data_IF_035310317713
#
_entry.id   IF_035310317713
#
_cell.length_a   1.000
_cell.length_b   1.000
_cell.length_c   1.000
_cell.angle_alpha   90.00
_cell.angle_beta   90.00
_cell.angle_gamma   90.00
#
_symmetry.space_group_name_H-M   'P 1'
#
loop_
_entity.id
_entity.type
_entity.pdbx_description
1 polymer ?
#
# COMPACT_ATOMS: atom_id res chain seq x y z
N UNK A 1 77.62 17.45 -2.24
CA UNK A 1 77.23 16.23 -1.90
C UNK A 1 75.60 16.20 -0.50
N UNK A 2 74.69 16.53 -1.46
CA UNK A 2 73.36 17.53 -1.16
C UNK A 2 72.54 16.23 -0.09
N UNK A 3 72.12 15.81 0.51
CA UNK A 3 71.56 14.85 1.82
C UNK A 3 70.37 15.10 1.62
N UNK A 4 69.30 14.39 0.61
CA UNK A 4 68.00 15.08 0.21
C UNK A 4 67.26 14.06 1.90
N UNK A 5 66.59 14.59 2.80
CA UNK A 5 65.96 14.60 3.89
C UNK A 5 64.57 13.81 3.27
N UNK A 6 63.76 12.62 2.91
CA UNK A 6 62.82 12.39 3.07
C UNK A 6 61.46 12.18 4.10
N UNK A 7 60.90 13.17 4.41
CA UNK A 7 60.29 13.05 5.27
C UNK A 7 59.10 11.61 4.94
N UNK A 8 58.97 10.52 5.51
CA UNK A 8 58.00 9.53 5.29
C UNK A 8 57.07 9.87 6.21
N UNK A 9 55.48 10.57 6.11
CA UNK A 9 54.63 10.76 6.64
C UNK A 9 53.94 9.30 6.82
N UNK A 10 54.01 9.34 8.41
CA UNK A 10 53.21 7.70 8.54
C UNK A 10 51.46 8.48 8.79
N UNK A 11 50.73 7.49 7.90
CA UNK A 11 49.13 7.85 8.25
C UNK A 11 48.51 6.94 8.85
N UNK A 12 48.72 7.55 10.50
CA UNK A 12 47.70 6.72 11.81
C UNK A 12 46.55 6.95 10.80
N UNK A 13 45.66 5.93 10.66
CA UNK A 13 44.43 5.31 10.38
C UNK A 13 44.01 4.92 11.69
N UNK A 14 44.26 5.72 12.84
CA UNK A 14 43.13 5.15 14.21
C UNK A 14 41.55 4.76 13.91
N UNK A 15 41.76 3.52 13.63
CA UNK A 15 40.78 3.09 14.13
C UNK A 15 40.03 2.94 15.38
N UNK A 16 38.80 4.02 15.66
CA UNK A 16 38.04 3.67 16.66
C UNK A 16 36.91 2.86 16.50
N UNK A 17 37.37 1.96 17.21
CA UNK A 17 36.63 0.65 17.79
C UNK A 17 35.37 1.25 18.50
N UNK A 18 34.31 1.09 17.97
CA UNK A 18 32.85 1.47 18.22
C UNK A 18 32.67 -0.01 19.06
N UNK A 19 32.30 -0.15 20.24
CA UNK A 19 31.65 -1.00 21.25
C UNK A 19 30.22 -0.88 21.47
N UNK A 20 29.51 -1.62 20.34
CA UNK A 20 27.97 -1.83 19.96
C UNK A 20 27.57 -2.71 21.22
N UNK A 21 27.25 -1.56 22.25
CA UNK A 21 26.09 -2.37 23.19
C UNK A 21 24.97 -2.35 22.59
N UNK A 22 24.55 -3.93 22.46
CA UNK A 22 23.35 -4.20 22.29
C UNK A 22 22.03 -3.85 23.15
N UNK A 23 21.10 -3.75 22.55
CA UNK A 23 20.12 -3.43 23.50
C UNK A 23 19.41 -5.71 23.42
N UNK A 24 19.37 -6.06 24.26
CA UNK A 24 18.54 -7.32 24.79
C UNK A 24 16.93 -7.10 24.63
N UNK A 25 16.70 -6.98 23.77
CA UNK A 25 15.01 -7.26 23.31
C UNK A 25 14.37 -8.47 23.61
N UNK A 26 13.51 -8.91 24.29
CA UNK A 26 12.39 -9.86 24.07
C UNK A 26 11.72 -9.99 23.62
N UNK A 27 12.37 -11.20 22.88
CA UNK A 27 10.88 -11.30 21.49
C UNK A 27 10.22 -12.50 22.23
N UNK A 28 8.92 -11.33 22.21
CA UNK A 28 7.63 -12.81 22.14
C UNK A 28 7.44 -13.48 20.95
N UNK A 29 7.84 -14.82 20.93
CA UNK A 29 7.33 -16.00 20.34
C UNK A 29 5.82 -15.74 19.72
N UNK A 30 5.40 -15.30 18.42
CA UNK A 30 4.02 -15.46 17.93
C UNK A 30 3.65 -16.73 17.04
N UNK A 31 3.67 -17.76 18.01
CA UNK A 31 3.47 -19.47 17.30
C UNK A 31 2.33 -19.27 16.01
N UNK A 32 3.10 -18.64 14.76
CA UNK A 32 2.26 -18.91 13.33
C UNK A 32 1.93 -20.02 12.92
N UNK A 33 1.28 -21.40 13.88
CA UNK A 33 0.86 -22.42 12.80
C UNK A 33 0.69 -22.70 11.38
N UNK A 34 1.60 -23.22 10.37
CA UNK A 34 1.25 -23.51 9.28
C UNK A 34 -0.15 -24.52 9.11
N UNK A 35 -1.31 -24.16 9.35
CA UNK A 35 -2.48 -24.90 8.70
C UNK A 35 -2.26 -24.53 7.06
N UNK A 36 -2.09 -25.84 6.51
CA UNK A 36 -2.31 -26.66 4.92
C UNK A 36 -4.42 -26.33 4.93
N UNK A 37 -4.47 -25.27 4.60
CA UNK A 37 -6.15 -25.72 4.32
C UNK A 37 -6.38 -25.98 2.68
N UNK A 38 -7.02 -27.17 2.92
CA UNK A 38 -7.80 -27.64 2.04
C UNK A 38 -8.82 -26.79 1.57
N UNK A 39 -8.50 -26.52 -0.07
CA UNK A 39 -9.89 -25.89 -0.70
C UNK A 39 -10.99 -26.68 -0.38
N UNK A 40 -11.93 -26.66 0.74
CA UNK A 40 -13.16 -27.03 0.43
C UNK A 40 -13.84 -26.21 -1.01
N UNK A 41 -14.27 -27.06 -1.73
CA UNK A 41 -15.55 -26.73 -2.51
C UNK A 41 -17.12 -26.78 -1.85
N UNK A 42 -17.20 -25.36 -1.69
CA UNK A 42 -18.52 -24.89 -0.91
C UNK A 42 -19.98 -25.56 -2.21
N UNK A 43 -20.28 -26.59 -2.31
CA UNK A 43 -21.99 -27.05 -2.59
C UNK A 43 -22.48 -26.30 -2.57
N UNK A 44 -23.16 -25.53 -3.61
CA UNK A 44 -24.33 -24.51 -3.11
C UNK A 44 -25.39 -25.58 -3.20
N UNK A 45 -26.21 -25.39 -2.09
CA UNK A 45 -27.67 -26.40 -2.19
C UNK A 45 -28.53 -25.17 -2.54
N UNK A 46 -29.23 -25.38 -3.68
CA UNK A 46 -30.46 -24.80 -3.83
C UNK A 46 -32.13 -25.09 -2.98
N UNK A 47 -32.25 -24.32 -1.96
CA UNK A 47 -33.82 -24.56 -1.51
C UNK A 47 -34.14 -23.42 -0.67
N UNK A 48 -35.69 -22.95 -1.22
CA UNK A 48 -35.72 -21.33 -0.43
C UNK A 48 -36.51 -21.31 0.52
N UNK A 49 -36.07 -20.01 0.71
CA UNK A 49 -37.19 -19.39 1.66
C UNK A 49 -36.84 -17.76 1.67
N UNK A 50 -38.13 -17.20 1.11
CA UNK A 50 -38.08 -15.89 1.49
C UNK A 50 -38.40 -15.08 2.67
N UNK A 51 -37.23 -14.52 3.20
CA UNK A 51 -37.01 -14.13 4.38
C UNK A 51 -35.67 -13.27 4.88
N UNK A 52 -34.81 -13.42 3.80
CA UNK A 52 -33.67 -13.04 3.41
C UNK A 52 -33.06 -11.93 4.36
N UNK A 53 -33.75 -10.90 5.23
CA UNK A 53 -32.87 -9.58 5.73
C UNK A 53 -33.17 -9.89 7.32
N UNK A 54 -33.27 -10.84 7.94
CA UNK A 54 -32.99 -10.91 9.61
C UNK A 54 -32.09 -11.76 9.87
N UNK A 55 -30.82 -11.11 9.58
CA UNK A 55 -29.52 -12.20 10.53
C UNK A 55 -29.70 -11.49 11.54
N UNK A 56 -28.67 -12.52 12.30
CA UNK A 56 -28.60 -12.62 14.23
C UNK A 56 -28.25 -11.70 14.61
N UNK A 57 -28.91 -10.72 15.40
CA UNK A 57 -28.48 -9.92 16.27
C UNK A 57 -27.29 -10.27 17.56
N UNK A 58 -26.24 -9.53 17.60
CA UNK A 58 -25.50 -10.00 18.32
C UNK A 58 -25.26 -8.55 19.32
N UNK A 59 -24.39 -8.78 21.08
CA UNK A 59 -23.74 -7.63 21.19
C UNK A 59 -23.35 -6.98 21.07
N UNK A 60 -23.27 -5.65 21.25
CA UNK A 60 -22.72 -4.39 20.70
C UNK A 60 -22.00 -3.94 21.58
N UNK A 61 -20.02 -3.94 21.81
CA UNK A 61 -19.24 -3.70 22.37
C UNK A 61 -20.03 -2.17 23.07
N UNK A 62 -19.74 -1.89 24.60
CA UNK A 62 -19.98 -0.86 25.37
C UNK A 62 -19.15 0.68 24.77
N UNK A 63 -17.66 0.08 24.36
CA UNK A 63 -17.17 1.23 23.51
C UNK A 63 -17.41 1.33 22.42
N UNK A 64 -18.76 0.93 21.59
CA UNK A 64 -18.50 1.12 20.12
C UNK A 64 -19.53 2.88 19.86
N UNK A 65 -18.85 3.54 18.88
CA UNK A 65 -19.58 4.57 18.40
C UNK A 65 -21.02 4.34 17.86
N UNK A 66 -21.80 5.13 18.00
CA UNK A 66 -23.35 5.13 17.61
C UNK A 66 -23.65 4.98 16.45
N UNK A 67 -22.71 4.95 15.34
CA UNK A 67 -22.98 4.57 13.76
C UNK A 67 -21.42 3.99 13.70
N UNK A 68 -21.58 2.05 13.25
CA UNK A 68 -20.51 1.95 12.62
C UNK A 68 -21.03 0.56 11.67
N UNK A 69 -20.81 1.31 10.48
CA UNK A 69 -21.19 -0.30 9.18
C UNK A 69 -19.96 -0.28 9.01
N UNK A 70 -20.55 -1.88 8.72
CA UNK A 70 -19.62 -2.81 8.31
C UNK A 70 -19.64 -3.57 6.98
N UNK A 71 -19.05 -3.88 5.76
CA UNK A 71 -19.49 -4.97 4.63
C UNK A 71 -18.81 -5.88 4.49
N UNK A 72 -18.89 -6.98 3.93
CA UNK A 72 -18.09 -8.19 3.98
C UNK A 72 -18.87 -8.81 3.41
N UNK A 73 -17.61 -9.38 1.98
CA UNK A 73 -16.56 -9.16 2.05
C UNK A 73 -16.25 -7.88 1.55
N UNK A 74 -14.70 -7.44 1.62
CA UNK A 74 -14.62 -6.08 0.77
C UNK A 74 -14.41 -5.74 -0.45
N UNK A 75 -14.37 -7.45 -0.83
CA UNK A 75 -14.09 -6.95 -2.61
C UNK A 75 -14.19 -8.22 -3.36
N UNK A 76 -14.94 -8.60 -4.37
CA UNK A 76 -15.22 -9.79 -4.93
C UNK A 76 -14.69 -9.82 -6.67
N UNK A 77 -14.39 -10.48 -6.85
CA UNK A 77 -13.89 -12.02 -8.18
C UNK A 77 -15.00 -12.08 -8.58
N UNK A 78 -15.89 -11.58 -9.92
CA UNK A 78 -16.85 -12.34 -10.53
C UNK A 78 -16.59 -12.24 -11.92
N UNK A 79 -17.22 -13.71 -12.55
CA UNK A 79 -17.32 -13.84 -13.80
C UNK A 79 -18.92 -13.23 -14.11
N UNK A 80 -18.53 -12.04 -15.63
CA UNK A 80 -19.41 -12.18 -16.26
C UNK A 80 -19.52 -12.35 -17.91
N UNK A 81 -20.68 -13.25 -18.00
CA UNK A 81 -21.00 -13.84 -19.11
C UNK A 81 -22.09 -13.06 -19.54
N UNK A 82 -21.48 -12.94 -20.98
CA UNK A 82 -22.55 -11.61 -22.24
C UNK A 82 -23.94 -12.54 -21.80
N UNK A 83 -24.86 -11.73 -22.05
CA UNK A 83 -26.68 -11.89 -22.25
C UNK A 83 -26.85 -12.15 -20.53
N UNK A 84 -25.97 -13.15 -19.53
CA UNK A 84 -26.52 -13.55 -18.30
C UNK A 84 -26.61 -12.60 -17.06
N UNK A 85 -27.82 -13.21 -16.53
CA UNK A 85 -27.92 -12.32 -14.97
C UNK A 85 -27.65 -13.46 -14.48
N UNK A 86 -26.84 -13.28 -12.98
CA UNK A 86 -26.30 -13.98 -12.15
C UNK A 86 -26.69 -12.91 -10.73
N UNK A 87 -26.97 -13.76 -9.76
CA UNK A 87 -27.19 -13.83 -8.79
C UNK A 87 -26.21 -13.38 -7.09
N UNK A 88 -25.90 -12.82 -6.65
CA UNK A 88 -24.41 -12.66 -5.26
C UNK A 88 -25.13 -11.96 -4.00
N UNK A 89 -24.93 -12.29 -2.84
CA UNK A 89 -24.89 -11.81 -1.74
C UNK A 89 -24.04 -11.26 -0.87
N UNK A 90 -24.12 -10.09 0.22
CA UNK A 90 -22.97 -9.67 0.46
C UNK A 90 -23.87 -9.51 2.46
N UNK A 91 -23.35 -9.69 3.20
CA UNK A 91 -23.87 -8.75 4.49
C UNK A 91 -23.25 -7.45 5.07
N UNK A 92 -23.75 -7.37 5.32
CA UNK A 92 -23.93 -5.79 5.84
C UNK A 92 -24.48 -5.70 7.42
N UNK A 93 -23.33 -5.26 8.61
CA UNK A 93 -23.38 -5.54 9.88
C UNK A 93 -23.36 -3.89 10.59
N UNK A 94 -24.70 -3.58 11.21
CA UNK A 94 -24.14 -2.57 12.11
C UNK A 94 -23.59 -2.66 13.78
N UNK A 95 -22.35 -2.62 13.62
CA UNK A 95 -21.58 -2.85 15.00
C UNK A 95 -21.84 -1.28 15.65
N UNK A 96 -22.10 -0.41 15.07
CA UNK A 96 -22.72 0.49 16.12
C UNK A 96 -23.99 0.12 17.18
N UNK A 97 -23.77 1.38 18.18
CA UNK A 97 -24.86 1.51 19.25
C UNK A 97 -26.55 1.61 19.06
N UNK A 98 -26.48 1.76 17.51
CA UNK A 98 -28.12 3.21 17.26
C UNK A 98 -28.18 2.43 15.88
N UNK A 99 -29.58 1.91 15.96
CA UNK A 99 -30.77 2.15 14.71
C UNK A 99 -30.46 2.96 13.39
N UNK A 100 -29.93 2.30 12.61
CA UNK A 100 -30.12 3.71 11.53
C UNK A 100 -30.26 2.91 10.10
N UNK A 101 -30.54 4.12 8.96
CA UNK A 101 -31.20 3.32 8.06
C UNK A 101 -29.95 3.57 6.99
N UNK A 102 -29.72 3.03 5.99
CA UNK A 102 -28.95 2.78 4.77
C UNK A 102 -28.89 2.88 3.44
N UNK A 103 -28.17 3.55 2.47
CA UNK A 103 -28.63 3.10 1.13
C UNK A 103 -27.70 2.60 0.67
N UNK A 104 -28.05 1.90 -0.50
CA UNK A 104 -26.79 0.84 -1.31
C UNK A 104 -27.11 1.54 -2.86
N UNK A 105 -25.63 2.11 -3.48
CA UNK A 105 -25.60 2.29 -4.57
C UNK A 105 -24.69 1.65 -5.34
N UNK A 106 -24.41 1.39 -6.58
CA UNK A 106 -23.76 1.67 -7.43
C UNK A 106 -22.42 2.55 -7.90
N UNK A 107 -21.00 2.62 -7.98
CA UNK A 107 -20.46 3.39 -8.72
C UNK A 107 -19.34 2.77 -9.60
N UNK A 108 -18.63 3.93 -10.92
CA UNK A 108 -17.38 3.21 -11.21
C UNK A 108 -16.41 3.25 -10.29
N UNK A 109 -15.33 2.18 -10.60
CA UNK A 109 -13.99 2.07 -9.95
C UNK A 109 -12.98 2.13 -10.43
N UNK A 110 -12.00 3.07 -10.83
CA UNK A 110 -11.34 3.55 -11.65
C UNK A 110 -10.04 4.01 -10.96
N UNK A 111 -8.92 4.36 -11.41
CA UNK A 111 -7.47 4.95 -10.72
C UNK A 111 -7.02 6.14 -11.32
N UNK A 112 -7.24 7.49 -10.70
CA UNK A 112 -7.31 9.06 -11.73
C UNK A 112 -5.45 8.74 -11.51
N UNK A 113 -4.67 8.29 -11.33
CA UNK A 113 -3.27 8.51 -11.41
C UNK A 113 -2.64 7.70 -10.88
N UNK A 114 -1.35 7.48 -11.29
CA UNK A 114 0.10 6.83 -11.05
C UNK A 114 0.24 5.97 -9.43
N UNK A 115 -0.10 7.37 -8.77
CA UNK A 115 -0.42 7.25 -7.30
C UNK A 115 -1.30 5.98 -6.30
N UNK A 116 -2.21 5.52 -7.54
CA UNK A 116 -3.51 5.19 -7.14
C UNK A 116 -4.60 5.48 -6.96
N UNK A 117 -4.85 7.12 -6.96
CA UNK A 117 -5.31 7.30 -6.66
C UNK A 117 -7.38 6.89 -6.67
N UNK A 118 -7.83 6.42 -6.34
CA UNK A 118 -9.01 6.09 -6.51
C UNK A 118 -10.08 6.86 -7.05
N UNK A 119 -10.48 6.23 -8.19
CA UNK A 119 -11.93 7.50 -8.37
C UNK A 119 -13.13 6.55 -9.30
N UNK A 120 -14.31 7.13 -8.37
CA UNK A 120 -15.50 6.50 -8.00
C UNK A 120 -16.47 7.25 -8.84
N UNK A 121 -16.31 8.40 -10.04
CA UNK A 121 -17.02 9.23 -10.78
C UNK A 121 -16.98 9.07 -12.26
N UNK A 122 -15.19 8.58 -12.55
CA UNK A 122 -15.17 8.44 -13.93
C UNK A 122 -15.55 7.20 -14.91
N UNK A 123 -16.90 7.14 -15.89
CA UNK A 123 -17.12 6.64 -16.36
C UNK A 123 -16.32 5.77 -17.37
N UNK A 124 -15.61 4.71 -17.64
CA UNK A 124 -14.99 4.23 -18.68
C UNK A 124 -15.39 2.79 -19.29
N UNK A 125 -15.27 2.35 -20.60
CA UNK A 125 -15.24 1.24 -20.99
C UNK A 125 -15.30 -0.04 -20.06
N UNK A 126 -14.16 0.50 -19.08
CA UNK A 126 -13.53 -0.65 -17.99
C UNK A 126 -14.87 -0.50 -17.05
N UNK A 127 -15.67 0.26 -16.73
CA UNK A 127 -16.48 0.64 -15.40
C UNK A 127 -17.93 0.21 -15.52
N UNK A 128 -18.47 -0.54 -16.95
CA UNK A 128 -19.59 -0.35 -17.37
C UNK A 128 -20.73 -1.24 -16.28
N UNK A 129 -19.84 -2.00 -15.65
CA UNK A 129 -20.94 -3.07 -14.33
C UNK A 129 -21.43 -2.45 -13.51
N UNK A 130 -21.02 -1.18 -13.39
CA UNK A 130 -21.41 -0.08 -11.94
C UNK A 130 -23.34 -0.25 -12.57
N UNK A 131 -23.66 -0.08 -14.04
CA UNK A 131 -24.93 0.26 -14.37
C UNK A 131 -25.87 -1.43 -14.65
N UNK A 132 -24.97 -2.50 -14.70
CA UNK A 132 -25.80 -3.52 -14.75
C UNK A 132 -25.73 -4.14 -13.10
N UNK A 133 -25.81 -3.91 -12.27
CA UNK A 133 -25.99 -3.92 -10.52
C UNK A 133 -27.27 -3.71 -10.47
N UNK A 134 -28.17 -4.46 -9.51
CA UNK A 134 -29.42 -4.04 -9.40
C UNK A 134 -29.14 -5.02 -8.25
N UNK A 135 -30.16 -4.25 -6.87
CA UNK A 135 -30.68 -4.73 -6.02
C UNK A 135 -31.88 -5.29 -5.48
N UNK A 136 -32.34 -6.26 -4.85
CA UNK A 136 -33.21 -6.49 -4.19
C UNK A 136 -33.86 -5.62 -2.97
N UNK A 137 -35.08 -5.03 -3.25
CA UNK A 137 -36.05 -4.93 -2.41
C UNK A 137 -36.97 -5.10 -2.16
N UNK A 138 -37.61 -6.53 -1.68
CA UNK A 138 -38.15 -7.21 -1.27
C UNK A 138 -38.43 -8.23 -2.66
N UNK A 139 -38.94 -8.38 -3.48
CA UNK A 139 -39.40 -8.93 -5.10
C UNK A 139 -38.88 -8.19 -6.16
N UNK A 140 -38.31 -6.48 -5.67
CA UNK A 140 -38.67 -6.05 -6.83
C UNK A 140 -36.46 -5.90 -6.84
N UNK A 141 -36.26 -5.01 -8.22
CA UNK A 141 -35.06 -4.96 -8.44
C UNK A 141 -35.11 -3.58 -8.36
N UNK A 142 -33.83 -2.75 -7.55
CA UNK A 142 -33.73 -1.20 -7.62
C UNK A 142 -32.19 -0.93 -7.45
N UNK A 143 -32.40 0.33 -8.20
CA UNK A 143 -30.69 0.80 -8.69
C UNK A 143 -30.17 1.00 -6.81
N UNK A 144 -31.03 2.14 -6.04
CA UNK A 144 -30.24 2.21 -5.05
C UNK A 144 -31.66 1.93 -4.06
N UNK A 145 -31.69 1.05 -3.55
CA UNK A 145 -32.53 0.86 -2.16
C UNK A 145 -32.11 1.01 -0.84
N UNK A 146 -32.92 1.75 0.42
CA UNK A 146 -32.96 1.57 1.63
C UNK A 146 -33.46 0.98 2.17
N UNK A 147 -32.80 1.05 3.33
CA UNK A 147 -33.02 -0.29 4.04
C UNK A 147 -32.77 -0.18 5.71
N UNK A 148 -33.39 -0.18 6.72
CA UNK A 148 -33.24 -0.06 8.03
C UNK A 148 -32.43 -1.29 8.90
N UNK A 149 -31.52 -0.97 9.46
CA UNK A 149 -30.67 -1.62 9.81
C UNK A 149 -30.71 -1.69 11.61
N UNK A 150 -31.10 -2.36 12.64
CA UNK A 150 -30.80 -2.54 14.09
C UNK A 150 -29.64 -2.47 14.67
N UNK A 151 -29.03 -1.76 15.85
CA UNK A 151 -28.26 -2.18 16.43
C UNK A 151 -27.39 -3.29 16.73
N UNK A 152 -26.75 -3.92 16.55
CA UNK A 152 -25.75 -5.34 16.63
C UNK A 152 -26.49 -6.38 15.17
N UNK A 153 -27.25 -5.76 14.49
CA UNK A 153 -27.80 -6.63 13.54
C UNK A 153 -27.30 -6.80 12.45
N UNK A 154 -27.07 -8.12 12.07
CA UNK A 154 -26.69 -8.44 10.45
C UNK A 154 -27.63 -9.16 9.54
N UNK A 155 -27.28 -7.91 8.04
CA UNK A 155 -28.30 -8.33 6.97
C UNK A 155 -27.49 -8.91 5.89
N UNK A 156 -28.32 -9.81 4.98
CA UNK A 156 -27.71 -10.35 4.16
C UNK A 156 -28.56 -9.48 3.30
N UNK A 157 -27.35 -8.99 1.85
CA UNK A 157 -27.99 -8.20 0.78
C UNK A 157 -28.21 -8.91 -0.48
N UNK A 158 -29.14 -9.06 -0.96
CA UNK A 158 -28.93 -9.65 -2.93
C UNK A 158 -28.76 -8.48 -3.38
N UNK A 159 -28.03 -9.19 -4.61
CA UNK A 159 -27.97 -8.10 -5.94
C UNK A 159 -27.81 -9.08 -7.30
N UNK A 160 -28.19 -8.63 -8.11
CA UNK A 160 -27.80 -9.17 -9.68
C UNK A 160 -26.82 -8.04 -10.23
N UNK A 161 -26.25 -9.37 -11.17
CA UNK A 161 -25.69 -8.15 -12.59
C UNK A 161 -26.40 -8.87 -13.38
N UNK A 162 -26.29 -8.34 -14.58
CA UNK A 162 -27.47 -8.68 -15.57
C UNK A 162 -26.45 -7.90 -16.89
N UNK A 163 -25.86 -8.83 -17.15
CA UNK A 163 -24.67 -8.55 -18.03
C UNK A 163 -25.43 -8.56 -19.69
N UNK A 164 -24.98 -7.33 -20.37
CA UNK A 164 -25.49 -7.12 -21.91
C UNK A 164 -24.93 -8.58 -22.73
N UNK A 165 -25.70 -8.56 -24.05
CA UNK A 165 -25.28 -9.50 -25.14
C UNK A 165 -23.75 -8.77 -25.63
N UNK A 166 -23.49 -7.43 -25.73
CA UNK A 166 -22.57 -6.69 -26.03
C UNK A 166 -21.28 -6.35 -24.88
N UNK A 167 -20.77 -6.84 -24.58
CA UNK A 167 -19.65 -6.30 -23.87
C UNK A 167 -18.02 -6.18 -24.02
N UNK A 168 -17.17 -5.30 -23.80
CA UNK A 168 -15.53 -5.68 -23.70
C UNK A 168 -15.15 -6.88 -23.30
N UNK A 169 -14.16 -8.04 -24.14
CA UNK A 169 -13.44 -8.73 -23.38
C UNK A 169 -13.02 -7.55 -21.94
N UNK A 170 -12.72 -8.96 -21.18
CA UNK A 170 -10.75 -8.42 -20.41
C UNK A 170 -12.20 -7.89 -18.91
N UNK A 171 -11.15 -7.24 -17.92
CA UNK A 171 -11.62 -6.65 -16.65
C UNK A 171 -13.15 -5.59 -16.58
N UNK A 172 -13.83 -5.77 -15.92
CA UNK A 172 -14.78 -4.37 -15.43
C UNK A 172 -14.66 -4.55 -13.98
N UNK A 173 -14.75 -2.79 -13.89
CA UNK A 173 -14.79 -2.14 -12.38
C UNK A 173 -15.61 -2.12 -11.83
N UNK A 174 -16.31 -1.76 -10.98
CA UNK A 174 -17.45 -1.12 -9.88
C UNK A 174 -17.09 -1.35 -8.22
N UNK A 175 -17.68 0.01 -7.59
CA UNK A 175 -17.94 -0.08 -6.06
C UNK A 175 -19.18 -0.51 -5.77
N UNK A 176 -19.75 -0.94 -5.16
CA UNK A 176 -21.36 -0.73 -4.26
C UNK A 176 -20.97 -0.44 -2.84
N UNK A 177 -21.81 0.54 -2.26
CA UNK A 177 -21.00 1.40 -1.52
C UNK A 177 -22.63 0.94 -0.54
N UNK A 178 -22.27 1.35 0.53
CA UNK A 178 -23.37 1.14 1.43
C UNK A 178 -23.03 2.19 2.35
N UNK A 179 -23.99 3.63 2.57
CA UNK A 179 -23.98 4.66 3.18
C UNK A 179 -24.97 4.99 3.93
N UNK A 180 -25.10 5.30 5.42
CA UNK A 180 -25.86 5.35 6.63
C UNK A 180 -26.36 7.17 6.00
N UNK A 181 -27.71 7.27 6.14
CA UNK A 181 -28.24 8.36 5.88
C UNK A 181 -28.30 9.36 7.46
N UNK A 182 -27.99 10.49 7.06
CA UNK A 182 -27.24 11.27 8.18
C UNK A 182 -28.34 11.49 9.16
N UNK A 183 -27.96 10.93 10.42
CA UNK A 183 -29.48 11.05 11.26
C UNK A 183 -29.37 12.43 11.36
N UNK A 184 -31.09 12.59 11.44
CA UNK A 184 -31.30 14.08 11.92
C UNK A 184 -31.65 13.96 13.67
N UNK A 185 -30.34 15.20 13.46
CA UNK A 185 -29.96 15.66 15.40
C UNK A 185 -30.78 16.55 15.32
N UNK A 186 -32.09 16.08 16.27
CA UNK A 186 -33.65 16.62 16.37
C UNK A 186 -32.53 18.01 16.76
N UNK A 187 -33.10 18.81 16.07
CA UNK A 187 -32.55 20.62 16.57
C UNK A 187 -33.35 20.61 17.63
N UNK A 188 -32.39 20.58 18.67
CA UNK A 188 -32.63 21.48 19.73
C UNK A 188 -32.26 22.91 19.76
N UNK A 189 -33.22 23.44 20.36
CA UNK A 189 -33.33 25.10 19.85
C UNK A 189 -31.96 25.97 20.34
N UNK A 190 -30.95 25.52 20.31
CA UNK A 190 -30.21 25.93 20.85
C UNK A 190 -28.61 26.26 19.83
N UNK A 191 -29.20 26.65 18.72
CA UNK A 191 -28.39 28.02 17.68
C UNK A 191 -27.69 26.90 17.56
N UNK A 192 -27.23 25.70 17.49
CA UNK A 192 -25.82 24.85 17.57
C UNK A 192 -25.51 24.10 16.10
N UNK A 193 -25.03 24.36 15.01
CA UNK A 193 -25.22 23.41 13.60
C UNK A 193 -24.53 22.86 14.04
N UNK A 194 -25.49 21.21 13.90
CA UNK A 194 -24.97 20.24 13.75
C UNK A 194 -23.86 19.78 13.11
N UNK A 195 -22.65 19.26 13.01
CA UNK A 195 -21.96 18.43 11.63
C UNK A 195 -22.94 17.53 11.51
N UNK A 196 -23.67 16.99 10.34
CA UNK A 196 -23.69 15.60 9.85
C UNK A 196 -23.23 14.81 9.19
N UNK A 197 -22.79 14.03 10.17
CA UNK A 197 -21.73 12.82 9.30
C UNK A 197 -22.66 11.63 9.29
N UNK A 198 -22.60 11.12 7.30
CA UNK A 198 -22.56 10.28 7.26
C UNK A 198 -21.48 9.05 6.83
N UNK A 199 -21.57 8.09 7.16
CA UNK A 199 -20.49 6.42 7.05
C UNK A 199 -20.94 5.98 5.96
N UNK A 200 -19.80 5.98 5.37
CA UNK A 200 -19.73 4.98 3.94
C UNK A 200 -18.73 3.84 4.10
N UNK A 201 -18.95 2.63 4.19
CA UNK A 201 -18.57 1.70 3.40
C UNK A 201 -18.99 0.65 2.09
N UNK A 202 -17.53 0.44 0.97
CA UNK A 202 -17.86 -0.18 0.19
C UNK A 202 -17.06 -1.51 0.19
N UNK A 203 -17.60 -2.23 -1.14
CA UNK A 203 -17.13 -3.27 -1.84
C UNK A 203 -16.68 -3.04 -3.52
N UNK A 204 -15.33 -3.74 -3.64
CA UNK A 204 -14.70 -3.56 -5.34
C UNK A 204 -15.48 -5.13 -5.73
N UNK A 205 -16.09 -5.01 -7.07
CA UNK A 205 -16.16 -5.84 -7.53
C UNK A 205 -15.46 -5.75 -9.40
N UNK A 206 -14.65 -6.64 -8.83
CA UNK A 206 -13.39 -7.27 -9.82
C UNK A 206 -14.06 -8.10 -10.83
N UNK A 207 -15.13 -7.81 -12.10
CA UNK A 207 -15.07 -8.49 -13.03
C UNK A 207 -14.58 -9.06 -13.75
N UNK A 208 -14.38 -10.25 -15.21
CA UNK A 208 -14.13 -10.94 -15.85
C UNK A 208 -14.77 -11.40 -16.75
N UNK A 209 -14.78 -11.03 -17.94
CA UNK A 209 -15.81 -11.43 -19.40
C UNK A 209 -14.92 -12.42 -19.40
N UNK A 210 -15.62 -13.38 -20.33
CA UNK A 210 -15.80 -14.82 -20.69
C UNK A 210 -14.79 -14.85 -21.80
N UNK A 211 -14.38 -13.47 -22.56
CA UNK A 211 -13.43 -13.38 -23.79
C UNK A 211 -12.34 -13.21 -23.30
N UNK A 212 -10.90 -13.36 -24.41
CA UNK A 212 -9.63 -13.49 -24.19
C UNK A 212 -9.33 -12.37 -23.35
N UNK A 213 -8.68 -13.15 -22.26
CA UNK A 213 -8.23 -12.26 -20.80
C UNK A 213 -6.25 -12.17 -21.25
N UNK A 214 -5.65 -10.55 -21.20
CA UNK A 214 -4.79 -10.66 -21.75
C UNK A 214 -3.74 -10.00 -20.12
N UNK A 215 -3.51 -10.87 -19.67
CA UNK A 215 -2.88 -10.31 -18.18
C UNK A 215 -1.01 -9.63 -18.81
N UNK A 216 -0.50 -8.19 -18.81
CA UNK A 216 0.64 -8.03 -19.49
C UNK A 216 1.09 -6.70 -18.93
N UNK A 217 2.27 -7.00 -18.48
CA UNK A 217 3.07 -5.49 -17.39
C UNK A 217 3.79 -5.14 -17.76
N UNK A 218 4.36 -3.96 -18.03
CA UNK A 218 5.72 -3.39 -18.37
C UNK A 218 6.30 -2.71 -17.22
N UNK A 219 7.24 -2.84 -16.50
CA UNK A 219 8.35 -1.82 -15.55
C UNK A 219 8.67 -0.47 -16.27
N UNK A 220 8.00 0.27 -16.26
CA UNK A 220 8.40 1.64 -16.91
C UNK A 220 9.90 2.59 -16.25
N UNK A 221 9.76 2.87 -14.89
CA UNK A 221 10.57 3.24 -13.95
C UNK A 221 10.85 2.44 -12.62
N UNK A 222 12.73 2.22 -12.61
CA UNK A 222 12.93 1.33 -11.59
C UNK A 222 14.07 2.10 -10.66
N UNK A 223 14.02 2.10 -9.74
CA UNK A 223 15.04 3.29 -8.95
C UNK A 223 15.51 3.07 -7.70
N UNK A 224 16.56 2.83 -7.46
CA UNK A 224 16.94 2.85 -5.91
C UNK A 224 18.43 3.60 -5.88
N UNK A 225 18.14 4.78 -4.92
CA UNK A 225 18.75 5.68 -4.11
C UNK A 225 20.67 5.17 -4.76
N UNK A 226 21.62 5.34 -4.93
CA UNK A 226 22.45 5.32 -5.01
C UNK A 226 23.43 5.38 -3.30
N UNK A 227 23.43 7.03 -3.03
CA UNK A 227 23.49 7.91 -1.91
C UNK A 227 22.35 8.65 -1.85
N UNK A 228 22.15 8.76 0.02
CA UNK A 228 21.20 9.33 0.50
C UNK A 228 22.13 10.44 2.08
N UNK A 229 21.49 11.54 1.89
CA UNK A 229 22.16 12.70 2.78
C UNK A 229 20.45 12.42 3.76
N UNK A 230 19.68 12.23 4.09
CA UNK A 230 18.62 12.14 4.61
C UNK A 230 17.93 11.30 4.56
N UNK A 231 16.45 11.12 5.10
CA UNK A 231 15.55 10.46 4.94
C UNK A 231 15.99 8.49 5.10
N UNK A 232 15.07 7.76 4.58
CA UNK A 232 15.22 6.14 4.98
C UNK A 232 15.72 5.06 3.47
N UNK A 233 16.01 4.63 3.64
CA UNK A 233 16.57 4.13 2.63
C UNK A 233 14.95 2.95 1.78
N UNK A 234 14.88 3.43 0.67
CA UNK A 234 13.58 3.06 -0.04
C UNK A 234 14.00 2.37 -1.45
N UNK A 235 13.06 1.98 -2.35
CA UNK A 235 13.30 1.77 -3.72
C UNK A 235 11.47 1.75 -4.27
N UNK A 236 11.85 2.47 -5.22
CA UNK A 236 10.52 3.06 -5.93
C UNK A 236 10.39 2.03 -7.37
N UNK A 237 9.35 1.43 -7.85
CA UNK A 237 9.03 0.91 -9.20
C UNK A 237 7.53 1.74 -9.25
N UNK A 238 7.56 1.63 -11.17
CA UNK A 238 6.51 2.16 -11.85
C UNK A 238 6.39 0.63 -12.31
N UNK A 239 4.91 0.56 -12.36
CA UNK A 239 4.35 -0.86 -13.41
C UNK A 239 3.30 -0.51 -13.83
N UNK A 240 3.01 -0.18 -15.63
CA UNK A 240 2.26 -0.18 -16.51
C UNK A 240 1.42 -1.41 -16.58
N UNK A 241 -0.11 -2.06 -16.89
CA UNK A 241 -1.27 -2.48 -17.00
C UNK A 241 -1.43 -2.37 -18.15
N UNK A 242 -0.40 -3.15 -19.56
CA UNK A 242 -0.75 -3.20 -21.19
C UNK A 242 -1.30 -4.14 -21.67
N UNK A 243 -2.58 -5.24 -20.75
CA UNK A 243 -3.24 -6.20 -20.83
C UNK A 243 -5.02 -5.23 -20.86
N UNK A 244 -5.63 -6.29 -20.74
CA UNK A 244 -7.18 -6.02 -20.47
C UNK A 244 -7.59 -6.49 -19.69
N UNK A 245 -7.34 -7.19 -18.42
CA UNK A 245 -7.57 -7.25 -17.24
C UNK A 245 -6.44 -6.82 -16.04
N UNK A 246 -7.25 -7.22 -14.92
CA UNK A 246 -6.01 -6.69 -13.56
C UNK A 246 -5.02 -7.63 -13.24
N UNK A 247 -4.23 -7.71 -12.63
CA UNK A 247 -2.89 -8.14 -12.27
C UNK A 247 -2.54 -7.78 -10.88
N UNK A 248 -1.88 -8.80 -10.11
CA UNK A 248 -1.21 -8.69 -8.83
C UNK A 248 0.28 -8.27 -9.53
N UNK A 249 0.77 -7.24 -8.88
CA UNK A 249 2.46 -7.09 -9.00
C UNK A 249 3.21 -7.40 -7.39
N UNK A 250 4.31 -7.89 -7.70
CA UNK A 250 4.50 -8.51 -6.69
C UNK A 250 5.92 -7.35 -6.10
N UNK A 251 6.62 -7.07 -5.18
CA UNK A 251 7.19 -5.94 -5.50
C UNK A 251 8.11 -6.30 -3.77
N UNK A 252 9.54 -6.68 -3.75
CA UNK A 252 10.28 -7.48 -3.08
C UNK A 252 11.55 -6.91 -2.79
N UNK A 253 11.53 -5.97 -1.53
CA UNK A 253 12.71 -5.36 -0.78
C UNK A 253 13.56 -5.83 0.18
N UNK A 254 14.72 -6.03 -0.08
CA UNK A 254 15.70 -6.79 0.99
C UNK A 254 17.11 -6.08 0.98
N UNK A 255 17.07 -5.58 2.83
CA UNK A 255 18.33 -4.78 2.95
C UNK A 255 19.19 -5.80 3.53
N UNK A 256 20.77 -5.95 3.08
CA UNK A 256 21.39 -6.70 3.90
C UNK A 256 22.81 -5.32 4.26
N UNK A 257 23.83 -6.30 5.35
CA UNK A 257 24.82 -5.32 5.63
C UNK A 257 25.74 -5.37 4.74
N UNK A 258 26.92 -5.00 4.03
CA UNK A 258 28.19 -5.31 3.76
C UNK A 258 28.72 -6.80 4.13
N UNK A 259 28.27 -7.27 5.34
CA UNK A 259 29.13 -8.80 5.91
C UNK A 259 27.66 -9.76 5.42
N UNK A 260 26.87 -9.52 4.55
CA UNK A 260 25.75 -10.13 4.32
C UNK A 260 24.70 -10.37 5.81
N UNK A 261 24.62 -9.73 6.63
CA UNK A 261 23.78 -9.93 7.12
C UNK A 261 22.19 -8.87 6.86
N UNK A 262 21.40 -9.52 6.87
CA UNK A 262 20.24 -8.99 6.85
C UNK A 262 19.71 -8.67 7.98
N UNK A 263 19.27 -7.07 7.26
CA UNK A 263 18.60 -6.06 8.10
C UNK A 263 17.22 -6.18 7.72
N UNK A 264 16.80 -5.96 6.63
CA UNK A 264 15.26 -5.83 6.69
C UNK A 264 14.66 -6.49 5.15
N UNK A 265 13.68 -7.05 5.20
CA UNK A 265 13.06 -7.28 4.11
C UNK A 265 11.63 -7.11 3.83
N UNK A 266 10.91 -7.01 2.94
CA UNK A 266 9.49 -6.34 2.65
C UNK A 266 8.88 -7.60 1.06
N UNK A 267 7.61 -7.90 1.50
CA UNK A 267 7.12 -7.80 0.32
C UNK A 267 6.36 -7.17 0.52
N UNK A 268 5.26 -6.73 -0.68
CA UNK A 268 3.87 -6.08 -1.22
C UNK A 268 3.27 -6.54 -2.34
N UNK A 269 2.08 -6.76 -2.30
CA UNK A 269 1.57 -6.94 -3.13
C UNK A 269 0.62 -5.82 -3.61
N UNK A 270 0.36 -5.93 -5.04
CA UNK A 270 -0.46 -4.86 -5.59
C UNK A 270 -1.51 -5.13 -7.06
N UNK A 271 -2.57 -4.65 -6.61
CA UNK A 271 -3.46 -5.20 -8.36
C UNK A 271 -3.45 -3.48 -8.95
N UNK A 272 -2.98 -4.05 -10.34
CA UNK A 272 -3.08 -2.96 -11.20
C UNK A 272 -4.14 -3.37 -12.04
N UNK A 273 -5.26 -2.08 -12.58
CA UNK A 273 -6.31 -2.19 -13.51
C UNK A 273 -5.53 -2.14 -14.81
N UNK A 274 -6.38 -2.53 -15.86
CA UNK A 274 -5.63 -2.67 -17.03
C UNK A 274 -5.88 -0.94 -17.42
N UNK A 275 -5.06 -1.18 -18.39
CA UNK A 275 -4.63 0.40 -19.22
C UNK A 275 -3.98 1.66 -17.93
N UNK A 276 -3.39 1.50 -16.98
CA UNK A 276 -3.09 2.04 -15.80
C UNK A 276 -1.82 2.13 -15.11
N UNK A 277 -1.10 2.79 -14.96
CA UNK A 277 0.43 2.34 -14.21
C UNK A 277 0.16 2.82 -12.97
N UNK A 278 0.88 1.64 -11.99
CA UNK A 278 0.80 2.14 -10.35
C UNK A 278 2.71 2.46 -10.20
N UNK A 279 2.73 3.39 -9.75
CA UNK A 279 4.10 3.86 -8.44
C UNK A 279 3.58 3.02 -7.29
N UNK A 280 5.22 2.63 -7.04
CA UNK A 280 5.21 2.09 -5.66
C UNK A 280 6.42 2.01 -5.05
N UNK A 281 6.44 2.72 -3.80
CA UNK A 281 7.81 2.84 -2.74
C UNK A 281 8.13 2.08 -1.56
N UNK A 282 8.60 1.26 -1.66
CA UNK A 282 9.18 0.23 -0.57
C UNK A 282 10.30 0.89 0.20
N UNK A 283 9.68 1.41 1.63
CA UNK A 283 11.07 2.11 2.59
C UNK A 283 11.33 1.19 3.70
N UNK A 284 12.27 1.42 4.03
CA UNK A 284 12.45 0.32 5.34
C UNK A 284 12.70 1.85 6.45
N UNK A 285 11.55 2.02 7.11
CA UNK A 285 11.35 3.19 8.30
C UNK A 285 12.22 3.27 9.29
N UNK A 286 13.13 1.82 10.05
CA UNK A 286 14.54 1.67 10.86
C UNK A 286 15.59 2.01 10.44
N UNK A 287 16.03 2.69 8.91
CA UNK A 287 16.99 2.67 8.28
C UNK A 287 17.90 3.90 9.69
N UNK A 288 19.27 2.83 9.77
CA UNK A 288 20.34 2.99 10.33
C UNK A 288 20.38 5.12 9.85
N UNK A 289 21.33 5.68 10.96
CA UNK A 289 21.38 6.95 11.03
C UNK A 289 22.70 7.33 9.54
N UNK A 290 23.32 6.40 9.86
CA UNK A 290 24.51 5.93 8.81
C UNK A 290 24.76 4.92 8.51
N UNK A 291 25.47 4.73 7.39
CA UNK A 291 25.96 3.31 7.27
C UNK A 291 26.02 2.92 5.68
N UNK A 292 26.66 1.84 5.00
CA UNK A 292 26.46 1.22 3.69
C UNK A 292 25.92 0.03 3.66
N UNK A 293 24.86 0.13 2.76
CA UNK A 293 24.23 -0.68 2.74
C UNK A 293 24.03 -1.93 1.51
N UNK A 294 23.83 -3.16 1.40
CA UNK A 294 23.55 -4.01 0.14
C UNK A 294 21.78 -3.87 -0.01
N UNK A 295 20.87 -3.37 -0.94
CA UNK A 295 19.78 -3.27 -1.22
C UNK A 295 19.53 -3.92 -2.50
N UNK A 296 18.79 -5.04 -2.42
CA UNK A 296 18.18 -5.94 -3.68
C UNK A 296 17.07 -5.25 -3.90
N UNK A 297 16.20 -4.99 -5.12
CA UNK A 297 14.83 -4.84 -4.90
C UNK A 297 14.35 -5.96 -6.65
N UNK A 298 12.99 -6.33 -6.16
CA UNK A 298 12.93 -7.16 -7.21
C UNK A 298 11.29 -6.91 -7.45
N UNK A 299 10.86 -6.78 -8.70
CA UNK A 299 9.39 -6.62 -8.94
C UNK A 299 9.03 -6.95 -10.16
N UNK A 300 8.14 -8.23 -9.96
CA UNK A 300 7.38 -8.96 -10.49
C UNK A 300 6.07 -8.72 -11.26
N UNK A 301 5.65 -8.94 -12.32
CA UNK A 301 4.74 -8.55 -13.17
C UNK A 301 4.09 -9.45 -14.16
N UNK A 302 2.95 -9.90 -14.46
CA UNK A 302 3.10 -10.89 -15.86
C UNK A 302 3.85 -10.16 -17.39
N UNK A 303 3.87 -10.89 -17.91
CA UNK A 303 4.40 -10.57 -19.12
C UNK A 303 5.66 -10.72 -20.05
N UNK A 304 6.53 -10.31 -20.48
CA UNK A 304 8.04 -10.92 -20.86
C UNK A 304 9.18 -9.80 -20.30
N UNK A 305 8.23 -8.80 -19.97
CA UNK A 305 9.06 -7.18 -19.72
C UNK A 305 7.97 -6.82 -18.16
N UNK A 306 7.65 -7.77 -17.58
CA UNK A 306 7.05 -8.04 -16.31
C UNK A 306 7.90 -8.04 -14.78
N UNK A 307 9.00 -8.80 -15.57
CA UNK A 307 10.17 -8.50 -14.32
C UNK A 307 11.68 -8.07 -14.17
N UNK A 308 11.86 -7.44 -13.14
CA UNK A 308 13.21 -6.57 -13.20
C UNK A 308 13.61 -6.82 -11.87
N UNK A 309 15.20 -7.42 -11.50
CA UNK A 309 15.60 -7.06 -10.09
C UNK A 309 17.13 -6.08 -10.38
N UNK A 310 17.43 -5.52 -9.38
CA UNK A 310 18.59 -5.26 -9.14
C UNK A 310 19.33 -4.77 -7.85
N UNK A 311 20.69 -5.01 -7.33
CA UNK A 311 21.13 -5.00 -6.38
C UNK A 311 22.50 -3.84 -6.30
N UNK A 312 21.95 -2.98 -5.17
CA UNK A 312 22.58 -2.15 -5.29
C UNK A 312 23.53 -1.68 -4.03
N UNK A 313 24.63 -0.98 -3.51
CA UNK A 313 25.31 -0.60 -3.01
C UNK A 313 24.79 1.11 -2.96
N UNK A 314 23.61 0.66 -1.27
CA UNK A 314 23.50 2.18 -0.66
C UNK A 314 24.43 3.03 0.19
N UNK A 315 24.70 4.42 0.36
CA UNK A 315 25.86 4.85 1.35
C UNK A 315 24.74 5.89 1.99
N UNK A 316 24.71 5.41 3.28
CA UNK A 316 23.81 7.11 3.88
C UNK A 316 24.75 7.87 4.80
N UNK A 317 24.94 8.95 4.40
CA UNK A 317 26.11 9.38 4.67
C UNK A 317 25.37 11.09 5.16
N UNK A 318 24.18 11.26 6.50
CA UNK A 318 24.27 12.59 6.93
C UNK A 318 24.47 14.01 6.45
N UNK A 319 23.81 15.15 6.02
CA UNK A 319 24.41 15.65 6.02
C UNK A 319 25.37 16.43 7.01
N UNK A 320 24.82 16.01 8.13
CA UNK A 320 25.38 17.19 9.19
C UNK A 320 26.55 16.62 9.35
N UNK A 321 26.62 15.13 8.95
CA UNK A 321 28.36 14.38 9.05
C UNK A 321 28.87 14.46 7.57
N UNK A 322 28.68 15.41 6.66
CA UNK A 322 29.13 15.79 5.44
C UNK A 322 29.86 17.35 5.99
N UNK A 323 29.10 17.78 6.77
CA UNK A 323 30.04 19.26 7.21
C UNK A 323 30.53 19.10 8.37
N UNK A 324 30.26 18.17 9.31
CA UNK A 324 31.17 17.87 10.15
C UNK A 324 32.99 17.76 9.97
N UNK A 325 32.97 16.92 8.45
CA UNK A 325 34.01 15.92 7.96
C UNK A 325 34.70 16.74 7.18
N UNK A 326 34.00 18.31 6.74
CA UNK A 326 34.61 19.35 5.70
C UNK A 326 35.35 19.95 7.11
N UNK A 327 34.67 20.29 8.18
CA UNK A 327 35.60 21.50 9.28
C UNK A 327 36.84 21.00 9.60
N UNK A 328 36.89 19.53 9.85
CA UNK A 328 38.10 18.69 10.58
C UNK A 328 38.72 18.56 9.30
N UNK A 329 38.61 18.39 8.21
CA UNK A 329 39.41 18.44 6.98
C UNK A 329 40.20 20.04 6.75
N UNK A 330 39.13 20.66 6.61
CA UNK A 330 39.51 22.01 6.82
C UNK A 330 40.71 22.74 8.04
N UNK A 331 40.26 22.43 9.18
CA UNK A 331 40.93 22.34 10.62
C UNK A 331 42.40 21.84 10.20
N UNK A 332 42.63 20.23 10.18
CA UNK A 332 43.74 19.57 9.71
C UNK A 332 44.81 20.22 8.82
N UNK A 333 44.27 21.00 7.31
CA UNK A 333 44.64 21.62 6.17
C UNK A 333 44.90 22.63 6.87
N UNK A 334 44.58 23.58 7.63
CA UNK A 334 44.92 25.19 8.37
C UNK A 334 46.09 24.62 8.83
N UNK A 335 46.25 23.75 10.50
CA UNK A 335 47.28 22.96 11.11
C UNK A 335 48.50 22.89 10.49
N UNK A 336 48.38 21.98 9.57
CA UNK A 336 49.45 21.49 8.72
C UNK A 336 49.83 22.94 8.06
N UNK A 337 49.61 24.09 7.52
CA UNK A 337 49.66 24.94 7.23
C UNK A 337 50.74 25.45 7.78
N UNK A 338 50.32 25.81 9.07
CA UNK A 338 50.72 27.12 10.39
C UNK A 338 52.06 26.18 10.82
N UNK A 339 51.84 24.21 10.94
CA UNK A 339 53.00 23.82 11.87
C UNK A 339 54.18 24.05 10.33
N UNK A 340 53.93 23.89 8.76
CA UNK A 340 54.97 24.29 7.91
C UNK A 340 55.44 25.60 7.77
N UNK A 341 55.25 26.89 7.97
CA UNK A 341 55.03 28.40 8.37
C UNK A 341 55.88 28.47 9.36
N UNK A 342 55.95 27.84 10.52
CA UNK A 342 56.61 27.90 12.08
C UNK A 342 57.59 27.27 11.78
N UNK A 343 57.58 25.85 11.44
CA UNK A 343 58.84 25.03 10.91
C UNK A 343 60.46 26.03 9.87
N UNK A 344 59.42 26.43 9.23
CA UNK A 344 60.08 27.96 8.49
C UNK A 344 60.86 28.60 8.50
N UNK A 345 60.15 29.35 9.62
CA UNK A 345 60.89 30.28 10.23
C UNK A 345 61.61 30.21 11.58
N UNK A 346 60.83 28.64 12.24
CA UNK A 346 62.89 28.44 12.71
C UNK A 346 63.56 28.37 11.96
N UNK A 347 63.87 27.53 11.14
CA UNK A 347 65.13 26.94 10.21
C UNK A 347 65.44 28.30 9.69
N UNK A 348 64.90 29.24 8.99
CA UNK A 348 65.51 31.03 9.00
C UNK A 348 66.17 31.73 9.98
N UNK A 349 65.18 31.24 11.23
CA UNK A 349 66.28 31.67 12.68
C UNK A 349 67.68 31.40 13.04
N UNK A 350 68.13 29.87 12.94
CA UNK A 350 69.24 29.40 13.15
C UNK A 350 69.63 29.27 11.97
N UNK A 351 69.74 30.31 10.55
CA UNK A 351 71.08 30.60 9.82
C UNK A 351 71.17 31.53 9.44
N UNK A 352 70.91 32.19 10.53
CA UNK A 352 71.93 33.82 10.90
C UNK A 352 72.68 33.54 12.44
#
# INVERSE_FOLDING_TARGET
>A
MKKTTIIKIALAVSALGLVGLAPTGVFAEDNQTSGSGEKKEQTIHPEGESDALSGKIEEVSPDAPPILIQISPVSNQVILEAGKTKEYTKTIKNSGKSDFNYRLYTTPYSVANENYDIDFSTETNRTQVSRWIKFYQGDKLVERPTFAIKSGQTQLVKYVIEVPDDIPAGGQYAAIFAETEAADSKSDNSGNSGIRTASRVGLIIYGRTNGETVETGEITDFNIPGFLVSGNISATSKVKNTGNTDFEAIYDISVSSILGAELYKKQSIYNILPETERRVNLEWADTPFMGIFKVKFKVSAPGENGVREEEKLVIKYPIVMIILTILVLTGITVGVIIAVRKSRARKARLAV
#
